data_IF_324314046457
#
_entry.id   IF_324314046457
#
_cell.length_a   1.000
_cell.length_b   1.000
_cell.length_c   1.000
_cell.angle_alpha   90.00
_cell.angle_beta   90.00
_cell.angle_gamma   90.00
#
_symmetry.space_group_name_H-M   'P 1'
#
loop_
_entity.id
_entity.type
_entity.pdbx_description
1 polymer ?
#
# COMPACT_ATOMS: atom_id res chain seq x y z
N UNK A 1 -23.51 -24.09 28.44
CA UNK A 1 -23.59 -22.83 29.13
C UNK A 1 -22.41 -22.13 27.98
N UNK A 2 -22.28 -20.29 28.49
CA UNK A 2 -21.36 -19.36 28.09
C UNK A 2 -21.15 -18.80 29.20
N UNK A 3 -19.96 -18.28 28.89
CA UNK A 3 -18.83 -17.71 29.91
C UNK A 3 -20.04 -15.85 30.03
N UNK A 4 -19.90 -15.54 30.86
CA UNK A 4 -20.67 -14.29 31.29
C UNK A 4 -19.52 -13.19 31.21
N UNK A 5 -19.54 -12.47 29.93
CA UNK A 5 -18.55 -11.47 30.06
C UNK A 5 -18.47 -10.18 31.02
N UNK A 6 -19.73 -10.05 31.62
CA UNK A 6 -19.85 -8.87 32.48
C UNK A 6 -20.48 -7.80 31.96
N UNK A 7 -21.19 -7.91 30.60
CA UNK A 7 -21.24 -6.30 29.79
C UNK A 7 -20.59 -6.11 28.94
N UNK A 8 -19.49 -6.84 28.57
CA UNK A 8 -18.41 -6.74 27.74
C UNK A 8 -19.27 -7.20 26.02
N UNK A 9 -18.64 -6.43 25.07
CA UNK A 9 -18.70 -6.82 23.54
C UNK A 9 -17.84 -7.73 23.12
N UNK A 10 -18.21 -8.78 22.59
CA UNK A 10 -17.60 -9.84 21.66
C UNK A 10 -17.88 -9.29 20.47
N UNK A 11 -16.87 -8.81 19.95
CA UNK A 11 -16.51 -8.98 18.17
C UNK A 11 -15.48 -9.92 17.66
N UNK A 12 -15.92 -10.08 16.16
CA UNK A 12 -15.11 -10.61 15.48
C UNK A 12 -13.33 -9.41 15.28
N UNK A 13 -12.45 -10.23 15.40
CA UNK A 13 -10.70 -9.66 15.19
C UNK A 13 -10.72 -8.53 13.90
N UNK A 14 -10.15 -7.85 13.61
CA UNK A 14 -10.09 -6.30 12.76
C UNK A 14 -8.98 -7.35 12.32
N UNK A 15 -9.41 -6.56 10.24
CA UNK A 15 -8.83 -7.14 9.59
C UNK A 15 -7.57 -5.83 9.02
N UNK A 16 -6.86 -5.65 9.18
CA UNK A 16 -6.16 -4.43 8.46
C UNK A 16 -5.46 -5.22 6.92
N UNK A 17 -6.03 -4.29 6.04
CA UNK A 17 -5.68 -4.23 4.60
C UNK A 17 -4.35 -3.47 4.13
N UNK A 18 -4.08 -2.35 4.44
CA UNK A 18 -2.88 -1.78 4.30
C UNK A 18 -1.70 -0.99 5.31
N UNK A 19 -1.02 -1.59 5.74
CA UNK A 19 0.03 -1.69 6.79
C UNK A 19 1.53 -1.36 6.57
N UNK A 20 2.20 -0.22 6.21
CA UNK A 20 3.43 -0.45 6.26
C UNK A 20 4.53 -0.68 7.66
N UNK A 21 4.14 -1.05 8.81
CA UNK A 21 4.37 -1.28 9.77
C UNK A 21 5.62 -2.40 9.58
N UNK A 22 5.57 -3.76 9.09
CA UNK A 22 6.62 -4.06 9.05
C UNK A 22 7.64 -3.68 8.70
N UNK A 23 8.34 -2.61 7.64
CA UNK A 23 8.92 -1.93 6.87
C UNK A 23 9.42 -1.46 8.29
N UNK A 24 9.08 -0.83 9.51
CA UNK A 24 9.49 0.17 10.64
C UNK A 24 10.61 -0.71 11.08
N UNK A 25 9.50 -1.91 11.43
CA UNK A 25 10.48 -3.58 12.58
C UNK A 25 11.66 -4.06 11.54
N UNK A 26 11.90 -4.11 10.20
CA UNK A 26 12.97 -4.62 9.38
C UNK A 26 13.93 -3.42 9.41
N UNK A 27 13.36 -2.43 9.13
CA UNK A 27 14.13 -0.98 9.00
C UNK A 27 14.13 0.09 9.71
N UNK A 28 14.54 -0.24 11.12
CA UNK A 28 14.08 0.94 12.25
C UNK A 28 14.51 2.21 11.64
N UNK A 29 15.75 2.45 11.76
CA UNK A 29 16.43 3.56 11.23
C UNK A 29 17.67 3.49 9.58
N UNK A 30 17.56 4.62 9.25
CA UNK A 30 18.09 4.38 7.91
C UNK A 30 19.51 3.44 8.37
N UNK A 31 19.76 2.82 6.84
CA UNK A 31 21.05 1.70 7.13
C UNK A 31 21.42 0.79 8.26
N UNK A 32 20.27 0.16 8.62
CA UNK A 32 19.97 -0.58 9.72
C UNK A 32 18.99 -1.77 9.16
N UNK A 33 19.42 -2.92 9.41
CA UNK A 33 18.49 -4.25 8.27
C UNK A 33 18.54 -4.78 10.58
N UNK A 34 17.09 -5.49 10.27
CA UNK A 34 17.03 -6.14 11.61
C UNK A 34 16.69 -7.48 11.02
N UNK A 35 16.92 -8.59 11.52
CA UNK A 35 16.88 -10.14 11.29
C UNK A 35 15.21 -9.99 10.81
N UNK A 36 14.26 -10.06 9.50
CA UNK A 36 13.94 -10.56 9.32
C UNK A 36 12.53 -11.48 9.88
N UNK A 37 12.77 -12.14 10.39
CA UNK A 37 11.87 -13.53 11.47
C UNK A 37 11.44 -12.63 12.95
N UNK A 38 12.72 -12.00 13.00
CA UNK A 38 12.38 -11.24 14.43
C UNK A 38 11.70 -9.73 14.37
N UNK A 39 11.60 -9.33 13.56
CA UNK A 39 10.93 -8.12 12.66
C UNK A 39 10.20 -8.31 12.75
N UNK A 40 9.38 -9.55 11.75
CA UNK A 40 7.99 -9.81 11.72
C UNK A 40 7.29 -10.27 13.20
N UNK A 41 8.53 -10.92 14.29
CA UNK A 41 7.52 -11.49 15.46
C UNK A 41 7.29 -10.25 16.01
N UNK A 42 7.99 -9.04 15.78
CA UNK A 42 7.42 -8.03 16.63
C UNK A 42 6.85 -7.57 16.40
N UNK A 43 6.65 -7.27 15.12
CA UNK A 43 5.18 -6.63 13.98
C UNK A 43 4.05 -7.42 14.36
N UNK A 44 4.22 -8.71 14.43
CA UNK A 44 2.63 -9.48 14.71
C UNK A 44 2.66 -9.54 16.00
N UNK A 45 3.06 -9.51 17.28
CA UNK A 45 2.82 -8.68 18.42
C UNK A 45 1.92 -7.53 18.85
N UNK A 46 2.67 -6.72 18.12
CA UNK A 46 1.94 -5.04 18.00
C UNK A 46 0.23 -5.08 17.33
N UNK A 47 0.45 -6.18 15.65
CA UNK A 47 -0.70 -6.37 15.46
C UNK A 47 -1.61 -7.03 16.35
N UNK A 48 -1.42 -8.16 16.85
CA UNK A 48 -2.48 -9.12 17.89
C UNK A 48 -2.57 -8.52 18.85
N UNK A 49 -2.10 -7.30 19.65
CA UNK A 49 -2.00 -6.32 20.94
C UNK A 49 -3.28 -5.89 20.44
N UNK A 50 -3.25 -5.63 19.17
CA UNK A 50 -4.44 -3.73 18.40
C UNK A 50 -5.93 -4.36 18.50
N UNK A 51 -6.07 -5.98 18.67
CA UNK A 51 -7.12 -6.75 18.33
C UNK A 51 -7.24 -7.25 16.87
N UNK A 52 -5.88 -6.94 16.23
CA UNK A 52 -6.34 -7.30 14.44
C UNK A 52 -5.85 -9.07 14.05
N UNK A 53 -6.30 -10.11 13.67
CA UNK A 53 -6.59 -11.33 13.74
C UNK A 53 -6.16 -11.69 12.27
N UNK A 54 -6.33 -10.47 11.34
CA UNK A 54 -5.65 -10.95 9.79
C UNK A 54 -5.02 -9.58 9.53
N UNK A 55 -4.22 -9.72 9.14
CA UNK A 55 -3.15 -8.66 8.43
C UNK A 55 -2.84 -8.79 6.94
N UNK A 56 -2.57 -7.53 6.20
CA UNK A 56 -2.09 -7.21 4.71
C UNK A 56 -1.01 -6.55 4.98
N UNK A 57 0.12 -7.40 5.24
CA UNK A 57 2.13 -6.57 4.94
C UNK A 57 2.06 -6.25 3.88
N UNK A 58 1.99 -4.91 3.60
CA UNK A 58 2.44 -3.88 2.40
C UNK A 58 4.09 -4.60 2.42
N UNK A 59 4.43 -4.79 0.89
CA UNK A 59 5.54 -4.82 0.35
C UNK A 59 5.63 -3.99 -0.96
N UNK A 60 6.37 -2.82 -0.50
CA UNK A 60 6.53 -2.05 -2.11
C UNK A 60 7.68 -2.65 -3.25
N UNK A 61 6.89 -2.45 -4.53
CA UNK A 61 7.01 -2.84 -5.81
C UNK A 61 7.17 -2.04 -6.40
N UNK A 62 9.10 -1.80 -6.91
CA UNK A 62 9.30 -0.80 -8.24
C UNK A 62 10.21 -0.01 -7.21
N UNK A 63 11.66 0.43 -7.97
CA UNK A 63 12.30 1.53 -7.23
C UNK A 63 12.16 2.96 -7.18
N UNK A 64 11.06 3.23 -6.62
CA UNK A 64 10.98 4.54 -6.10
C UNK A 64 12.22 5.23 -5.28
N UNK A 65 12.61 5.91 -5.28
CA UNK A 65 13.61 6.50 -4.72
C UNK A 65 13.28 6.80 -3.44
N UNK A 66 12.38 6.08 -2.85
CA UNK A 66 11.58 7.07 -1.08
C UNK A 66 12.09 5.64 -0.16
N UNK A 67 12.19 4.57 -0.32
CA UNK A 67 12.41 3.46 0.27
C UNK A 67 14.09 2.77 0.81
N UNK A 68 14.72 3.14 -0.44
CA UNK A 68 16.22 2.54 0.48
C UNK A 68 16.55 1.43 0.45
N UNK A 69 15.18 0.24 -0.06
CA UNK A 69 15.07 -0.95 -0.21
C UNK A 69 15.87 -1.51 -0.89
N UNK A 70 17.18 -2.25 -1.10
CA UNK A 70 17.61 -3.14 -2.34
C UNK A 70 17.14 -4.30 -2.61
N UNK A 71 17.42 -4.56 -4.23
CA UNK A 71 16.18 -5.51 -5.00
C UNK A 71 16.69 -6.49 -4.14
N UNK A 72 15.50 -7.63 -3.95
CA UNK A 72 14.84 -8.67 -3.48
C UNK A 72 15.10 -8.79 -1.90
N UNK A 73 14.60 -7.26 -1.53
CA UNK A 73 14.52 -6.87 0.18
C UNK A 73 13.29 -7.59 0.59
N UNK A 74 12.61 -7.32 -0.45
CA UNK A 74 10.59 -7.27 -0.44
C UNK A 74 10.92 -9.20 -0.37
N UNK A 75 11.01 -9.78 -1.55
CA UNK A 75 11.28 -11.39 -1.37
C UNK A 75 11.69 -11.89 -0.18
N UNK A 76 12.78 -11.61 0.17
CA UNK A 76 13.85 -11.67 1.13
C UNK A 76 12.40 -11.69 2.71
N UNK A 77 11.76 -10.83 2.53
CA UNK A 77 10.39 -10.32 3.67
C UNK A 77 9.65 -11.38 3.85
N UNK A 78 9.09 -11.36 2.62
CA UNK A 78 8.39 -12.43 2.07
C UNK A 78 8.14 -13.68 2.66
N UNK A 79 9.55 -14.51 2.16
CA UNK A 79 10.26 -15.56 2.00
C UNK A 79 10.40 -16.00 3.79
N UNK A 80 10.32 -14.97 4.76
CA UNK A 80 10.43 -15.28 6.34
C UNK A 80 9.49 -15.05 6.76
N UNK A 81 8.53 -14.17 6.41
CA UNK A 81 6.75 -14.25 6.74
C UNK A 81 6.17 -15.85 6.20
N UNK A 82 6.25 -16.12 5.06
CA UNK A 82 6.20 -17.84 4.95
C UNK A 82 7.06 -18.94 5.74
N UNK A 83 7.97 -18.36 6.08
CA UNK A 83 8.25 -19.08 6.84
C UNK A 83 7.85 -19.14 8.41
N UNK A 84 7.77 -17.70 9.03
CA UNK A 84 6.84 -17.78 9.91
C UNK A 84 5.48 -18.41 10.81
N UNK A 85 5.37 -18.29 9.42
CA UNK A 85 3.90 -18.71 9.18
C UNK A 85 3.67 -20.26 9.65
N UNK A 86 4.42 -21.09 8.64
CA UNK A 86 4.69 -22.11 8.34
C UNK A 86 5.35 -22.97 9.45
N UNK A 87 5.87 -22.53 10.81
CA UNK A 87 6.85 -22.31 11.80
C UNK A 87 5.78 -22.00 13.08
N UNK A 88 4.51 -22.04 12.89
CA UNK A 88 3.95 -21.68 14.03
C UNK A 88 4.20 -20.21 14.97
N UNK A 89 4.88 -19.40 14.75
CA UNK A 89 5.31 -17.99 15.18
C UNK A 89 4.35 -16.85 15.05
N UNK A 90 3.62 -16.71 14.70
CA UNK A 90 2.51 -15.61 14.15
C UNK A 90 1.30 -16.12 15.00
N UNK A 91 0.45 -15.03 15.27
CA UNK A 91 -0.60 -14.64 16.41
C UNK A 91 -1.80 -14.64 15.53
N UNK A 92 -1.61 -13.44 14.68
CA UNK A 92 -2.18 -13.35 13.44
C UNK A 92 -2.28 -14.29 11.97
N UNK A 93 -3.38 -13.90 11.06
CA UNK A 93 -3.33 -14.77 9.86
C UNK A 93 -2.70 -13.55 8.56
N UNK A 94 -1.09 -13.60 8.72
CA UNK A 94 -0.50 -12.50 7.45
C UNK A 94 -0.44 -12.87 6.02
N UNK A 95 -1.03 -11.86 5.25
CA UNK A 95 -0.95 -11.89 3.82
C UNK A 95 -0.41 -11.02 3.29
N UNK A 96 0.00 -10.97 2.11
CA UNK A 96 1.23 -10.21 1.56
C UNK A 96 0.27 -8.86 0.30
N UNK A 97 0.06 -8.01 1.13
CA UNK A 97 -0.17 -6.79 -0.31
C UNK A 97 0.86 -6.18 -1.09
N UNK A 98 0.69 -6.47 -2.35
CA UNK A 98 1.86 -5.91 -2.82
C UNK A 98 1.72 -4.16 -3.25
N UNK A 99 2.33 -3.13 -3.38
CA UNK A 99 1.93 -1.97 -3.31
C UNK A 99 2.93 -1.62 -4.78
N UNK A 100 2.66 -2.20 -5.85
CA UNK A 100 2.63 -1.89 -7.58
C UNK A 100 2.77 -0.21 -7.70
N UNK A 101 4.16 0.27 -7.71
CA UNK A 101 4.40 1.56 -8.27
C UNK A 101 4.35 1.29 -9.87
N UNK A 102 3.27 1.58 -10.38
CA UNK A 102 2.97 1.44 -11.89
C UNK A 102 3.76 2.32 -12.59
N UNK A 103 4.47 3.33 -11.73
CA UNK A 103 5.62 4.67 -12.83
C UNK A 103 6.87 4.25 -13.11
N UNK A 104 6.83 3.13 -12.17
CA UNK A 104 8.70 2.97 -12.05
C UNK A 104 8.71 1.68 -13.05
N UNK A 105 10.22 1.68 -13.48
CA UNK A 105 10.45 0.65 -15.30
C UNK A 105 10.60 -0.63 -14.79
N UNK A 106 10.83 -0.71 -13.52
CA UNK A 106 11.38 -2.44 -13.00
C UNK A 106 10.19 -2.83 -12.31
N UNK A 107 8.97 -2.29 -12.10
CA UNK A 107 7.52 -2.80 -11.01
C UNK A 107 7.27 -4.24 -12.03
N UNK A 108 7.47 -4.61 -13.20
CA UNK A 108 7.14 -5.90 -13.68
C UNK A 108 8.26 -6.80 -13.27
N UNK A 109 9.59 -6.24 -13.00
CA UNK A 109 10.81 -7.31 -13.00
C UNK A 109 10.30 -7.99 -11.16
N UNK A 110 10.01 -6.48 -10.54
CA UNK A 110 9.90 -7.12 -8.94
C UNK A 110 8.22 -7.70 -8.75
N UNK A 111 7.17 -7.95 -9.90
CA UNK A 111 6.11 -8.08 -9.38
C UNK A 111 6.32 -9.86 -9.83
N UNK A 112 7.56 -10.26 -11.36
CA UNK A 112 7.45 -11.57 -11.52
C UNK A 112 8.05 -12.57 -9.92
N UNK A 113 8.59 -11.69 -9.02
CA UNK A 113 8.90 -12.74 -7.66
C UNK A 113 7.90 -13.19 -7.18
N UNK A 114 6.82 -12.73 -7.29
CA UNK A 114 5.30 -12.34 -6.59
C UNK A 114 4.06 -13.65 -7.28
N UNK A 115 4.52 -13.28 -8.54
CA UNK A 115 3.28 -13.79 -9.45
C UNK A 115 2.65 -15.00 -9.00
N UNK A 116 3.27 -16.18 -8.35
CA UNK A 116 2.71 -16.81 -8.41
C UNK A 116 2.74 -17.20 -6.58
N UNK A 117 2.87 -16.38 -5.94
CA UNK A 117 2.95 -16.48 -4.12
C UNK A 117 1.84 -16.77 -4.07
N UNK A 118 1.31 -17.68 -3.14
CA UNK A 118 -0.30 -17.49 -2.38
C UNK A 118 -0.52 -17.08 -1.20
N UNK A 119 0.84 -16.24 -0.78
CA UNK A 119 0.62 -15.40 0.37
C UNK A 119 0.08 -14.16 -0.31
N UNK A 120 0.65 -13.74 -1.65
CA UNK A 120 -0.42 -12.55 -2.18
C UNK A 120 -1.96 -12.29 -1.81
N UNK A 121 -2.32 -11.49 -1.31
CA UNK A 121 -4.09 -11.84 -1.65
C UNK A 121 -4.39 -10.40 -1.81
N UNK A 122 -3.58 -9.37 -1.99
CA UNK A 122 -4.15 -7.79 -2.46
C UNK A 122 -2.63 -7.49 -3.42
N UNK A 123 -3.27 -6.44 -4.01
CA UNK A 123 -1.99 -5.54 -4.90
C UNK A 123 -2.75 -4.35 -5.40
N UNK A 124 -2.17 -3.42 -4.87
CA UNK A 124 -2.56 -1.71 -5.00
C UNK A 124 -1.75 -1.01 -6.45
N UNK A 125 -2.23 -0.69 -7.25
CA UNK A 125 -1.86 0.11 -8.36
C UNK A 125 -1.98 1.81 -8.14
N UNK A 126 -0.49 1.67 -8.29
CA UNK A 126 -0.18 3.15 -7.39
C UNK A 126 0.34 3.97 -8.53
N UNK A 127 0.53 4.94 -8.49
CA UNK A 127 1.29 6.36 -9.57
C UNK A 127 1.13 7.43 -8.08
N UNK A 128 2.55 7.54 -7.58
CA UNK A 128 3.04 8.38 -6.74
C UNK A 128 3.57 10.00 -7.91
N UNK A 129 3.71 10.32 -9.57
CA UNK A 129 4.28 10.86 -9.88
C UNK A 129 3.47 12.34 -9.95
N UNK A 130 4.53 13.19 -9.89
CA UNK A 130 3.52 14.50 -9.87
C UNK A 130 2.25 15.13 -10.90
N UNK A 131 1.22 15.50 -10.47
CA UNK A 131 0.01 15.94 -11.11
C UNK A 131 -0.86 14.42 -11.56
N UNK A 132 -0.28 13.48 -10.57
CA UNK A 132 -1.30 11.84 -10.80
C UNK A 132 -1.95 11.87 -9.06
N UNK A 133 -3.20 11.44 -9.02
CA UNK A 133 -3.62 10.94 -7.75
C UNK A 133 -3.55 11.65 -6.75
N UNK A 134 -2.60 11.46 -5.68
CA UNK A 134 -2.11 12.21 -4.45
C UNK A 134 -1.74 13.85 -4.50
N UNK A 135 -0.65 13.93 -5.78
CA UNK A 135 -0.19 14.66 -5.91
C UNK A 135 -0.71 15.34 -7.00
N UNK A 136 -1.75 15.85 -6.86
CA UNK A 136 -2.88 17.17 -7.94
C UNK A 136 -2.14 18.19 -8.29
N UNK A 137 -1.64 19.27 -7.38
CA UNK A 137 -1.13 20.05 -7.17
C UNK A 137 0.83 19.98 -7.02
N UNK A 138 1.41 21.03 -7.92
CA UNK A 138 2.57 20.77 -7.33
C UNK A 138 3.12 21.50 -6.26
N UNK A 139 2.61 22.22 -5.28
CA UNK A 139 2.47 22.79 -3.88
C UNK A 139 2.64 21.45 -2.49
N UNK A 140 1.72 20.64 -2.54
CA UNK A 140 2.11 19.24 -2.13
C UNK A 140 2.88 18.58 -2.41
N UNK A 141 3.42 18.43 -3.61
CA UNK A 141 4.55 17.76 -4.26
C UNK A 141 6.09 18.66 -3.83
N UNK A 142 6.00 20.18 -3.70
CA UNK A 142 6.88 20.40 -3.41
C UNK A 142 7.32 20.15 -1.85
N UNK A 143 6.28 20.65 -1.43
CA UNK A 143 6.49 20.12 0.11
C UNK A 143 6.81 19.05 0.65
N UNK A 144 6.40 18.13 -0.14
CA UNK A 144 6.53 16.79 0.51
C UNK A 144 7.99 16.02 -0.01
N UNK A 145 8.40 16.30 -1.52
CA UNK A 145 9.71 15.73 -2.07
C UNK A 145 10.87 16.65 -1.86
N UNK A 146 11.04 18.17 -2.35
CA UNK A 146 11.81 19.21 -2.36
C UNK A 146 11.99 19.77 -0.80
N UNK A 147 11.41 19.99 -0.08
CA UNK A 147 11.84 20.28 1.41
C UNK A 147 12.12 18.87 2.19
N UNK A 148 11.72 18.37 1.53
CA UNK A 148 12.10 16.87 3.11
C UNK A 148 13.84 16.14 2.17
N UNK A 149 14.22 16.63 0.93
CA UNK A 149 15.11 15.87 0.18
C UNK A 149 16.25 16.94 0.48
N UNK A 150 15.65 18.32 0.57
CA UNK A 150 16.91 19.55 0.44
C UNK A 150 17.03 19.38 -1.13
N UNK A 151 16.40 19.45 -1.64
CA UNK A 151 16.38 19.73 -3.44
C UNK A 151 16.58 21.25 -3.92
N UNK A 152 17.38 21.61 -4.84
CA UNK A 152 17.87 23.17 -5.97
C UNK A 152 16.44 22.91 -6.59
N UNK A 153 16.08 24.35 -7.11
CA UNK A 153 14.52 24.31 -7.57
C UNK A 153 15.20 23.51 -9.24
N UNK A 154 16.62 23.80 -9.67
CA UNK A 154 16.78 23.23 -10.88
C UNK A 154 17.16 21.45 -10.62
N UNK A 155 17.41 20.91 -9.49
CA UNK A 155 17.12 19.05 -9.11
C UNK A 155 16.07 18.57 -8.81
N UNK A 156 15.37 20.11 -8.42
CA UNK A 156 13.76 19.18 -8.82
C UNK A 156 13.13 19.62 -9.71
N UNK A 157 12.93 20.45 -10.44
CA UNK A 157 12.27 20.18 -11.99
C UNK A 157 12.85 19.23 -12.21
N UNK A 158 14.05 19.15 -12.50
CA UNK A 158 14.35 17.66 -13.17
C UNK A 158 13.84 16.40 -12.70
N UNK A 159 13.83 16.44 -11.67
CA UNK A 159 13.21 15.05 -10.34
C UNK A 159 12.00 14.99 -10.86
N UNK A 160 11.03 16.18 -10.95
CA UNK A 160 9.40 16.32 -11.50
C UNK A 160 9.25 15.74 -12.70
N UNK A 161 10.41 16.08 -13.82
CA UNK A 161 10.31 15.64 -15.10
C UNK A 161 10.56 14.43 -15.34
N UNK A 162 11.47 14.06 -14.63
CA UNK A 162 11.76 12.40 -14.60
C UNK A 162 10.66 11.92 -14.17
N UNK A 163 9.61 12.07 -13.08
CA UNK A 163 8.72 11.16 -12.55
C UNK A 163 7.70 11.08 -13.49
N UNK A 164 7.43 12.30 -14.15
CA UNK A 164 5.98 12.13 -14.96
C UNK A 164 6.63 11.63 -16.41
N UNK A 165 7.81 11.95 -16.85
CA UNK A 165 7.85 11.05 -18.00
C UNK A 165 8.03 9.55 -17.87
N UNK A 166 8.46 8.80 -16.85
CA UNK A 166 8.15 7.99 -16.31
C UNK A 166 6.85 7.32 -16.34
N UNK A 167 5.77 8.24 -15.73
CA UNK A 167 4.38 7.81 -15.35
C UNK A 167 3.76 7.41 -17.06
N UNK A 168 3.93 8.82 -17.95
CA UNK A 168 3.67 8.45 -18.95
C UNK A 168 4.04 7.21 -19.76
N UNK A 169 5.18 7.06 -19.62
CA UNK A 169 5.81 5.90 -20.43
C UNK A 169 5.20 4.33 -19.59
N UNK A 170 5.66 4.13 -18.76
CA UNK A 170 5.28 2.81 -18.04
C UNK A 170 3.99 2.59 -17.75
N UNK A 171 3.24 3.90 -16.38
CA UNK A 171 2.19 3.51 -16.06
C UNK A 171 1.01 2.59 -16.55
N UNK A 172 0.59 2.86 -17.49
CA UNK A 172 -0.90 2.33 -18.54
C UNK A 172 -0.39 0.94 -18.57
N UNK A 173 1.01 0.44 -19.45
CA UNK A 173 0.85 -0.80 -19.41
C UNK A 173 0.96 -1.72 -18.25
N UNK A 174 1.94 -1.04 -17.60
CA UNK A 174 2.43 -2.29 -16.30
C UNK A 174 0.68 -2.21 -15.50
N UNK A 175 0.31 -1.27 -15.41
CA UNK A 175 -1.38 -0.86 -14.52
C UNK A 175 -1.87 -2.63 -15.14
N UNK A 176 -1.83 -2.24 -16.77
CA UNK A 176 -3.11 -3.62 -17.24
C UNK A 176 -2.13 -5.06 -16.80
N UNK A 177 -1.08 -5.40 -16.84
CA UNK A 177 0.21 -6.50 -16.62
C UNK A 177 -0.33 -7.06 -15.54
N UNK A 178 -0.12 -5.87 -14.68
CA UNK A 178 -0.38 -6.44 -12.95
C UNK A 178 -1.78 -6.66 -13.01
N UNK A 179 -2.76 -6.06 -13.68
CA UNK A 179 -4.54 -6.84 -13.45
C UNK A 179 -4.49 -7.53 -13.83
N UNK A 180 -4.20 -8.08 -15.23
CA UNK A 180 -4.58 -8.95 -15.70
C UNK A 180 -3.72 -10.01 -15.02
N UNK A 181 -2.68 -10.23 -14.65
CA UNK A 181 -2.04 -11.13 -13.90
C UNK A 181 -2.63 -11.77 -12.45
N UNK A 182 -3.08 -10.64 -11.97
CA UNK A 182 -4.29 -10.53 -10.68
C UNK A 182 -5.25 -10.88 -10.60
N UNK A 183 -5.96 -10.95 -11.88
CA UNK A 183 -7.67 -11.44 -12.38
C UNK A 183 -7.35 -13.26 -12.30
N UNK A 184 -6.12 -13.53 -13.35
CA UNK A 184 -5.83 -14.81 -13.45
C UNK A 184 -5.66 -15.72 -12.45
N UNK A 185 -5.50 -14.99 -11.32
CA UNK A 185 -5.07 -15.37 -10.07
C UNK A 185 -6.25 -15.27 -9.16
N UNK A 186 -7.71 -14.44 -8.77
CA UNK A 186 -8.11 -14.09 -8.38
C UNK A 186 -8.13 -13.18 -6.74
N UNK A 187 -6.33 -12.89 -6.96
CA UNK A 187 -5.94 -11.47 -6.50
C UNK A 187 -6.85 -10.29 -6.74
N UNK A 188 -6.87 -9.63 -5.29
CA UNK A 188 -7.92 -8.69 -5.34
C UNK A 188 -7.12 -7.33 -5.84
N UNK A 189 -7.55 -6.39 -6.33
CA UNK A 189 -6.76 -5.50 -6.94
C UNK A 189 -7.59 -4.10 -6.48
N UNK A 190 -6.87 -3.58 -5.82
CA UNK A 190 -7.26 -1.59 -5.20
C UNK A 190 -6.34 -0.63 -6.08
N UNK A 191 -6.98 0.25 -6.33
CA UNK A 191 -6.40 1.80 -6.76
C UNK A 191 -5.87 1.88 -5.19
N UNK A 192 -5.69 3.74 -5.62
CA UNK A 192 -4.62 3.92 -4.32
C UNK A 192 -4.77 5.62 -4.65
N UNK A 193 -5.55 6.46 -3.70
CA UNK A 193 -5.25 7.72 -3.70
C UNK A 193 -6.17 8.32 -5.00
N UNK A 194 -6.78 7.79 -5.38
CA UNK A 194 -7.83 8.47 -6.26
C UNK A 194 -8.18 9.47 -6.00
N UNK A 195 -8.35 10.34 -6.80
CA UNK A 195 -8.82 11.70 -6.80
C UNK A 195 -10.15 12.36 -7.54
N UNK A 196 -10.20 12.24 -8.82
CA UNK A 196 -11.20 12.41 -9.86
C UNK A 196 -12.23 11.22 -10.53
N UNK A 197 -13.20 11.33 -11.04
CA UNK A 197 -14.01 10.23 -11.44
C UNK A 197 -13.37 9.80 -12.83
N UNK A 198 -12.43 10.70 -13.52
CA UNK A 198 -11.55 9.59 -14.24
C UNK A 198 -10.83 8.40 -13.82
N UNK A 199 -9.83 8.60 -12.52
CA UNK A 199 -9.43 8.03 -11.80
C UNK A 199 -10.11 6.47 -11.41
N UNK A 200 -11.24 6.42 -11.30
CA UNK A 200 -12.60 5.79 -10.58
C UNK A 200 -13.30 5.12 -11.67
N UNK A 201 -13.39 5.63 -13.00
CA UNK A 201 -13.68 4.77 -13.93
C UNK A 201 -12.43 3.90 -14.73
N UNK A 202 -11.00 4.57 -14.60
CA UNK A 202 -10.07 3.74 -15.15
C UNK A 202 -9.65 2.42 -14.05
N UNK A 203 -9.91 2.58 -12.66
CA UNK A 203 -9.99 1.94 -11.55
C UNK A 203 -11.17 1.35 -11.84
N UNK A 204 -11.89 1.27 -12.13
CA UNK A 204 -13.40 0.08 -12.49
C UNK A 204 -12.80 -0.57 -14.10
N UNK A 205 -12.45 -0.14 -14.76
CA UNK A 205 -11.75 -0.51 -16.38
C UNK A 205 -10.78 -2.03 -15.79
N UNK A 206 -9.77 -1.60 -15.11
CA UNK A 206 -9.35 -2.55 -14.09
C UNK A 206 -9.94 -3.27 -13.53
N UNK A 207 -10.79 -3.62 -13.36
CA UNK A 207 -11.61 -4.64 -12.50
C UNK A 207 -11.48 -4.73 -10.97
N UNK A 208 -10.90 -2.77 -10.55
CA UNK A 208 -10.80 -2.99 -9.13
C UNK A 208 -11.96 -2.93 -8.42
N UNK A 209 -11.56 -3.76 -7.13
CA UNK A 209 -12.84 -3.73 -5.97
C UNK A 209 -12.13 -3.03 -5.10
N UNK A 210 -11.52 -2.31 -5.05
CA UNK A 210 -11.14 -1.57 -3.39
C UNK A 210 -10.31 -0.23 -3.82
N UNK A 211 -10.96 0.80 -3.48
CA UNK A 211 -10.03 2.36 -3.52
C UNK A 211 -9.92 2.22 -2.28
N UNK A 212 -8.29 2.57 -2.03
CA UNK A 212 -8.28 2.67 -0.88
C UNK A 212 -7.50 4.48 -0.87
N UNK A 213 -7.80 5.03 0.17
CA UNK A 213 -7.30 6.46 0.21
C UNK A 213 -7.89 7.47 -0.38
N UNK A 214 -9.21 7.49 -1.03
CA UNK A 214 -9.78 8.62 -1.65
C UNK A 214 -9.24 10.10 -1.49
N UNK A 215 -8.99 10.72 -2.15
CA UNK A 215 -8.36 11.83 -1.90
C UNK A 215 -9.22 12.87 -2.13
N UNK A 216 -10.96 12.77 -2.78
CA UNK A 216 -11.51 13.85 -2.65
C UNK A 216 -12.84 13.08 -2.25
N UNK A 217 -13.84 13.68 -1.96
CA UNK A 217 -14.96 13.09 -1.52
C UNK A 217 -15.87 12.47 -2.58
N UNK A 218 -15.74 13.53 -3.92
CA UNK A 218 -16.14 12.77 -5.30
C UNK A 218 -16.01 11.81 -5.88
N UNK A 219 -14.30 11.56 -5.58
CA UNK A 219 -13.85 9.92 -5.81
C UNK A 219 -14.32 8.94 -5.10
N UNK A 220 -14.69 9.34 -3.94
CA UNK A 220 -14.79 7.88 -2.84
C UNK A 220 -16.19 7.62 -3.14
N UNK A 221 -17.17 8.74 -3.45
CA UNK A 221 -18.75 8.25 -3.48
C UNK A 221 -18.61 7.92 -4.86
N UNK A 222 -17.97 8.32 -6.03
CA UNK A 222 -18.10 7.58 -7.32
C UNK A 222 -17.64 5.64 -7.00
N UNK A 223 -16.61 5.85 -6.28
CA UNK A 223 -15.93 4.05 -5.88
C UNK A 223 -16.78 3.50 -5.29
N UNK A 224 -17.53 4.14 -4.59
CA UNK A 224 -18.81 3.47 -3.98
C UNK A 224 -20.14 3.11 -4.80
N UNK A 225 -20.23 4.35 -5.45
CA UNK A 225 -21.21 3.94 -6.18
C UNK A 225 -21.14 3.19 -7.22
N UNK A 226 -19.59 2.90 -7.92
CA UNK A 226 -19.40 1.79 -8.90
C UNK A 226 -19.21 0.40 -8.28
N UNK A 227 -19.36 0.20 -6.63
CA UNK A 227 -19.75 -1.17 -6.35
C UNK A 227 -18.17 -1.35 -5.48
N UNK A 228 -17.66 -0.54 -5.66
CA UNK A 228 -16.39 -0.66 -4.94
C UNK A 228 -16.11 -0.66 -3.44
N UNK A 229 -15.26 -0.84 -2.84
CA UNK A 229 -15.55 -1.14 -1.10
C UNK A 229 -14.00 0.53 -0.87
N UNK A 230 -14.74 0.80 -0.30
CA UNK A 230 -13.63 2.24 0.53
C UNK A 230 -12.80 2.42 1.48
N UNK A 231 -11.61 2.09 1.70
CA UNK A 231 -10.49 2.24 3.13
C UNK A 231 -10.73 3.31 3.35
N UNK A 232 -10.68 3.42 4.00
CA UNK A 232 -9.89 4.83 4.90
C UNK A 232 -9.05 5.00 6.29
N UNK A 233 -8.11 5.32 6.21
CA UNK A 233 -7.11 5.08 7.43
C UNK A 233 -7.63 5.39 8.97
N UNK A 234 -7.76 4.47 10.17
CA UNK A 234 -8.32 4.69 11.01
C UNK A 234 -7.36 5.82 11.74
N UNK A 235 -6.30 5.94 11.20
CA UNK A 235 -5.68 7.10 12.77
C UNK A 235 -6.29 8.51 11.35
N UNK A 236 -6.38 8.79 11.02
CA UNK A 236 -7.17 9.98 10.49
C UNK A 236 -8.63 9.68 11.34
N UNK A 237 -9.60 8.86 11.25
CA UNK A 237 -10.70 8.99 12.26
C UNK A 237 -10.55 9.54 13.53
N UNK A 238 -9.40 9.17 14.23
CA UNK A 238 -9.02 9.47 15.80
C UNK A 238 -8.30 10.99 15.34
N UNK A 239 -7.62 11.46 15.12
CA UNK A 239 -7.14 13.07 14.54
C UNK A 239 -8.16 13.96 14.20
N UNK A 240 -9.37 13.56 13.25
CA UNK A 240 -10.06 14.29 12.35
C UNK A 240 -9.76 14.75 11.06
N UNK A 241 -8.67 14.07 10.56
CA UNK A 241 -8.06 14.91 9.25
C UNK A 241 -6.98 14.11 9.32
N UNK A 242 -6.69 14.02 7.62
CA UNK A 242 -5.64 13.24 7.24
C UNK A 242 -4.30 14.23 7.35
N UNK A 243 -3.18 14.22 6.90
CA UNK A 243 -1.97 14.69 7.36
C UNK A 243 -1.30 14.29 5.50
N UNK A 244 -2.09 13.30 4.64
CA UNK A 244 -1.50 13.04 3.52
C UNK A 244 -2.54 13.63 2.33
N UNK A 245 -2.92 14.49 2.52
CA UNK A 245 -4.42 14.90 1.43
C UNK A 245 -5.29 14.27 1.12
N UNK A 246 -5.73 13.21 1.87
CA UNK A 246 -7.05 12.19 1.59
C UNK A 246 -8.12 12.65 2.32
N UNK A 247 -9.29 12.24 2.32
CA UNK A 247 -10.43 13.04 2.56
C UNK A 247 -10.91 12.43 4.24
N UNK A 248 -11.90 13.07 5.01
CA UNK A 248 -11.76 12.95 6.33
C UNK A 248 -12.78 11.54 6.14
N UNK A 249 -12.65 10.96 6.98
CA UNK A 249 -13.68 9.35 7.25
C UNK A 249 -14.89 10.25 8.33
N UNK A 250 -15.11 11.55 8.68
CA UNK A 250 -16.17 12.20 9.22
C UNK A 250 -16.52 12.66 8.66
#
# INVERSE_FOLDING_TARGET
GGEDLGGDYLLPGLIELHTDHLEAHYSPRPGVRWNAISAIQAHDAQVAASGITTVFDCLRLGSDEEGGFAKGEMRLIADALAQAAREDRLRADHRIHLRCEVSAADVIEHFEDFRTDPMVGLASLMDHAPGQRQFQTMDQYVLYYKEKRGLSDEAFAHFVKRRQDASARYAAPHRREIADACAARGVTIASHDDATLEHVEEARAFGVRLAEFPTSREAAEASHAAGMSVLMGAPNVVRGKSHSGNISAR
#
